data_IF_857174868135
#
_entry.id   IF_857174868135
#
_cell.length_a   1.000
_cell.length_b   1.000
_cell.length_c   1.000
_cell.angle_alpha   90.00
_cell.angle_beta   90.00
_cell.angle_gamma   90.00
#
_symmetry.space_group_name_H-M   'P 1'
#
loop_
_entity.id
_entity.type
_entity.pdbx_description
1 polymer ?
#
# COMPACT_ATOMS: atom_id res chain seq x y z
N UNK A 1 6.21 3.71 -14.06
CA UNK A 1 6.47 2.58 -13.39
C UNK A 1 7.56 2.20 -12.20
N UNK A 2 7.04 1.74 -11.42
CA UNK A 2 8.26 1.19 -10.03
C UNK A 2 9.71 0.79 -11.10
N UNK A 3 10.69 1.60 -10.84
CA UNK A 3 11.79 1.46 -11.34
C UNK A 3 13.21 1.89 -10.19
N UNK A 4 14.79 1.28 -10.05
CA UNK A 4 15.47 1.66 -9.61
C UNK A 4 16.58 2.03 -10.62
N UNK A 5 18.18 2.85 -10.01
CA UNK A 5 19.37 2.21 -10.71
C UNK A 5 20.26 1.92 -9.46
N UNK A 6 20.99 0.90 -10.59
CA UNK A 6 21.99 -0.18 -9.13
C UNK A 6 23.08 0.51 -10.18
N UNK A 7 24.63 -0.04 -9.60
CA UNK A 7 25.83 0.24 -10.27
C UNK A 7 25.67 -1.14 -11.20
N UNK A 8 25.41 -2.32 -10.68
CA UNK A 8 25.75 -4.31 -10.61
C UNK A 8 24.36 -4.29 -10.76
N UNK A 9 23.82 -5.49 -11.29
CA UNK A 9 23.56 -6.63 -11.16
C UNK A 9 24.10 -8.22 -11.32
N UNK A 10 24.13 -8.86 -10.60
CA UNK A 10 24.40 -10.15 -10.69
C UNK A 10 23.50 -11.28 -10.23
N UNK A 11 22.98 -11.72 -11.23
CA UNK A 11 21.54 -13.06 -11.14
C UNK A 11 21.94 -14.24 -11.09
N UNK A 12 21.33 -15.14 -9.91
CA UNK A 12 22.34 -16.58 -9.58
C UNK A 12 21.73 -17.67 -10.79
N UNK A 13 21.76 -18.62 -10.39
CA UNK A 13 21.39 -20.08 -11.40
C UNK A 13 19.87 -19.47 -11.35
N UNK A 14 18.71 -19.57 -12.18
CA UNK A 14 17.53 -20.12 -12.43
C UNK A 14 16.84 -20.98 -12.57
N UNK A 15 15.85 -21.61 -11.97
CA UNK A 15 14.89 -20.16 -11.07
C UNK A 15 15.51 -20.83 -10.00
N UNK A 16 14.94 -19.08 -9.20
CA UNK A 16 15.33 -19.03 -7.76
C UNK A 16 13.99 -18.22 -7.13
N UNK A 17 13.54 -18.95 -5.89
CA UNK A 17 12.59 -18.51 -5.24
C UNK A 17 12.80 -17.64 -3.97
N UNK A 18 12.33 -16.60 -3.46
CA UNK A 18 12.31 -16.00 -2.15
C UNK A 18 11.04 -15.55 -2.29
N UNK A 19 10.76 -16.86 -1.03
CA UNK A 19 8.71 -16.37 -0.53
C UNK A 19 8.16 -16.58 -1.65
N UNK A 20 7.12 -15.52 -1.71
CA UNK A 20 6.09 -15.65 -2.84
C UNK A 20 6.68 -14.90 -4.28
N UNK A 21 7.72 -14.87 -4.48
CA UNK A 21 8.16 -14.16 -5.27
C UNK A 21 9.69 -15.35 -6.12
N UNK A 22 9.24 -15.49 -7.53
CA UNK A 22 10.13 -16.74 -8.07
C UNK A 22 10.53 -15.73 -9.41
N UNK A 23 11.55 -15.86 -9.67
CA UNK A 23 12.26 -15.39 -10.60
C UNK A 23 12.51 -16.69 -11.48
N UNK A 24 12.47 -16.96 -12.76
CA UNK A 24 12.02 -17.99 -13.65
C UNK A 24 13.10 -18.55 -14.78
N UNK A 25 13.47 -17.32 -15.27
CA UNK A 25 14.61 -17.35 -16.38
C UNK A 25 14.71 -16.22 -16.88
N UNK A 26 15.47 -16.12 -17.89
CA UNK A 26 16.17 -15.16 -18.76
C UNK A 26 15.99 -14.92 -20.21
N UNK A 27 15.69 -13.83 -20.59
CA UNK A 27 15.72 -13.75 -22.16
C UNK A 27 16.73 -12.42 -22.44
N UNK A 28 18.41 -12.71 -23.14
CA UNK A 28 18.86 -11.59 -23.34
C UNK A 28 18.75 -11.09 -25.02
N UNK A 29 18.27 -9.86 -24.68
CA UNK A 29 18.53 -9.27 -25.97
C UNK A 29 19.90 -8.46 -26.11
N UNK A 30 20.15 -7.56 -27.04
CA UNK A 30 21.02 -6.78 -27.71
C UNK A 30 21.64 -6.10 -26.27
N UNK A 31 20.37 -5.14 -26.03
CA UNK A 31 20.40 -3.45 -25.14
C UNK A 31 19.77 -4.00 -23.89
N UNK A 32 19.36 -5.11 -23.65
CA UNK A 32 18.12 -5.45 -22.68
C UNK A 32 18.45 -6.95 -22.15
N UNK A 33 17.79 -7.31 -20.77
CA UNK A 33 17.78 -8.76 -20.36
C UNK A 33 16.51 -8.51 -19.24
N UNK A 34 15.69 -9.45 -20.14
CA UNK A 34 13.97 -9.74 -19.35
C UNK A 34 14.31 -10.77 -18.05
N UNK A 35 13.26 -10.57 -17.39
CA UNK A 35 13.80 -11.16 -15.90
C UNK A 35 12.08 -12.00 -15.86
N UNK A 36 11.75 -13.01 -16.51
CA UNK A 36 10.60 -13.55 -16.14
C UNK A 36 10.58 -14.14 -14.66
N UNK A 37 9.34 -13.44 -14.12
CA UNK A 37 8.86 -13.08 -12.46
C UNK A 37 7.74 -13.65 -12.53
N UNK A 38 7.04 -14.59 -11.40
CA UNK A 38 6.15 -14.83 -10.72
C UNK A 38 6.34 -13.90 -9.36
N UNK A 39 5.16 -13.32 -9.13
CA UNK A 39 4.79 -12.75 -7.74
C UNK A 39 3.32 -12.84 -7.35
N UNK A 40 3.38 -13.78 -6.05
CA UNK A 40 1.46 -14.20 -5.87
C UNK A 40 1.73 -14.83 -7.20
N UNK A 41 -0.06 -14.30 -8.01
CA UNK A 41 -0.88 -14.75 -8.63
C UNK A 41 -0.36 -14.25 -9.77
N UNK A 42 0.51 -13.51 -9.82
CA UNK A 42 1.01 -12.35 -10.97
C UNK A 42 2.33 -12.66 -11.87
N UNK A 43 2.51 -13.29 -13.37
CA UNK A 43 3.79 -13.36 -14.40
C UNK A 43 3.56 -11.83 -14.73
N UNK A 44 4.94 -11.82 -14.83
CA UNK A 44 5.50 -10.47 -15.71
C UNK A 44 7.09 -10.58 -15.85
N UNK A 45 7.40 -9.85 -16.76
CA UNK A 45 8.75 -9.10 -16.56
C UNK A 45 9.78 -8.35 -16.51
N UNK A 46 10.62 -8.16 -15.28
CA UNK A 46 11.48 -7.50 -14.89
C UNK A 46 12.38 -6.80 -16.12
N UNK A 47 12.74 -5.83 -16.24
CA UNK A 47 13.94 -5.38 -17.40
C UNK A 47 15.13 -4.85 -16.91
N UNK A 48 15.84 -5.67 -17.12
CA UNK A 48 17.81 -4.85 -16.71
C UNK A 48 17.85 -4.60 -18.36
N UNK A 49 17.86 -2.73 -18.26
CA UNK A 49 18.92 -2.18 -18.98
C UNK A 49 20.12 -1.61 -18.96
N UNK A 50 21.31 -2.39 -19.56
CA UNK A 50 22.50 -1.50 -18.87
C UNK A 50 22.97 -0.23 -19.55
N UNK A 51 23.85 0.81 -19.47
CA UNK A 51 23.91 1.65 -19.87
C UNK A 51 24.83 2.25 -19.03
N UNK A 52 25.77 3.51 -19.25
CA UNK A 52 26.66 4.56 -18.36
C UNK A 52 27.71 3.61 -17.29
N UNK A 53 27.97 2.38 -17.20
CA UNK A 53 28.20 1.85 -15.69
C UNK A 53 27.43 1.76 -14.62
N UNK A 54 25.58 1.77 -15.02
CA UNK A 54 24.91 1.12 -14.57
C UNK A 54 23.68 0.32 -15.16
N UNK A 55 22.89 -0.13 -14.07
CA UNK A 55 21.74 -1.01 -15.07
C UNK A 55 20.70 -0.76 -13.93
N UNK A 56 19.56 0.35 -15.26
CA UNK A 56 18.22 0.53 -14.51
C UNK A 56 17.47 -0.59 -14.61
N UNK A 57 16.82 -1.11 -13.20
CA UNK A 57 15.73 -1.91 -13.04
C UNK A 57 14.52 -1.35 -13.05
N UNK A 58 13.47 -1.96 -14.22
CA UNK A 58 11.84 -1.92 -13.99
C UNK A 58 11.47 -3.02 -14.43
N UNK A 59 9.63 -2.64 -14.04
CA UNK A 59 8.84 -3.65 -14.55
C UNK A 59 8.59 -3.42 -15.88
N UNK A 60 8.41 -4.39 -16.73
CA UNK A 60 8.05 -4.14 -18.20
C UNK A 60 6.49 -4.08 -18.54
N UNK A 61 5.96 -2.82 -19.42
CA UNK A 61 5.15 -2.09 -19.69
C UNK A 61 3.78 -3.29 -19.87
N UNK A 62 4.19 -3.87 -20.83
CA UNK A 62 3.32 -5.12 -21.18
C UNK A 62 2.48 -5.85 -20.37
N UNK A 63 3.40 -6.38 -19.75
CA UNK A 63 3.50 -7.43 -18.89
C UNK A 63 2.99 -6.83 -17.35
N UNK A 64 2.73 -5.91 -17.43
CA UNK A 64 2.66 -5.30 -15.44
C UNK A 64 1.57 -6.10 -14.63
N UNK A 65 1.13 -6.68 -13.89
CA UNK A 65 0.44 -7.05 -12.94
C UNK A 65 -0.46 -5.91 -13.05
N UNK A 66 -2.11 -6.18 -12.68
CA UNK A 66 -3.05 -5.79 -12.21
C UNK A 66 -2.81 -5.03 -10.72
N UNK A 67 -2.28 -5.93 -10.11
CA UNK A 67 -2.03 -5.28 -8.89
C UNK A 67 -0.23 -4.82 -8.39
N UNK A 68 -0.26 -3.60 -8.40
CA UNK A 68 1.26 -3.13 -8.73
C UNK A 68 2.10 -3.49 -7.78
N UNK A 69 1.41 -3.50 -6.44
CA UNK A 69 2.32 -4.12 -5.38
C UNK A 69 3.10 -5.27 -5.48
N UNK A 70 2.33 -6.32 -6.31
CA UNK A 70 3.17 -7.81 -6.89
C UNK A 70 4.44 -7.31 -7.86
N UNK A 71 4.56 -6.28 -8.65
CA UNK A 71 5.67 -5.73 -9.29
C UNK A 71 6.55 -4.84 -8.02
N UNK A 72 6.50 -4.09 -7.22
CA UNK A 72 6.71 -3.62 -6.36
C UNK A 72 7.99 -4.43 -4.94
N UNK A 73 7.12 -5.69 -4.84
CA UNK A 73 7.69 -6.59 -3.92
C UNK A 73 9.03 -7.41 -4.51
N UNK A 74 8.42 -7.76 -5.94
CA UNK A 74 9.39 -8.44 -6.57
C UNK A 74 10.71 -7.60 -7.19
N UNK A 75 10.77 -6.66 -7.40
CA UNK A 75 11.64 -5.31 -7.27
C UNK A 75 12.25 -5.38 -6.32
N UNK A 76 11.40 -5.73 -5.31
CA UNK A 76 12.47 -4.84 -3.80
C UNK A 76 13.78 -6.02 -3.36
N UNK A 77 12.47 -7.55 -3.58
CA UNK A 77 13.70 -8.78 -3.05
C UNK A 77 14.59 -8.39 -4.63
N UNK A 78 14.57 -8.30 -5.38
CA UNK A 78 15.46 -8.06 -6.62
C UNK A 78 16.65 -7.57 -6.44
N UNK A 79 16.33 -6.35 -6.04
CA UNK A 79 17.54 -5.15 -5.26
C UNK A 79 18.17 -5.67 -4.27
N UNK A 80 17.35 -6.38 -3.33
CA UNK A 80 18.35 -6.63 -2.15
C UNK A 80 18.96 -7.93 -2.29
N UNK A 81 18.76 -8.99 -2.93
CA UNK A 81 19.59 -10.44 -3.64
C UNK A 81 20.40 -9.92 -4.83
N UNK A 82 20.52 -9.09 -5.79
CA UNK A 82 20.73 -9.02 -7.24
C UNK A 82 21.39 -8.22 -7.12
N UNK A 83 21.56 -6.78 -6.76
CA UNK A 83 22.01 -5.87 -6.91
C UNK A 83 23.22 -4.99 -6.21
N UNK A 84 24.18 -4.70 -6.43
CA UNK A 84 25.28 -3.61 -5.94
C UNK A 84 24.47 -2.54 -5.73
N UNK A 85 25.00 -1.67 -5.31
CA UNK A 85 24.87 -0.30 -4.63
C UNK A 85 23.60 0.53 -5.10
N UNK A 86 22.78 0.87 -4.24
CA UNK A 86 21.43 1.42 -5.21
C UNK A 86 22.21 3.04 -5.19
N UNK A 87 21.82 3.45 -6.73
CA UNK A 87 22.05 4.82 -7.06
C UNK A 87 20.80 5.66 -6.66
N UNK A 88 19.69 5.53 -7.32
CA UNK A 88 18.45 6.23 -7.05
C UNK A 88 16.59 4.63 -6.57
N UNK A 89 15.70 5.26 -6.38
CA UNK A 89 15.23 4.65 -6.37
C UNK A 89 13.37 5.34 -6.54
N UNK A 90 12.58 5.01 -7.60
CA UNK A 90 11.43 5.55 -7.74
C UNK A 90 10.02 4.70 -7.51
N UNK A 91 10.11 3.52 -6.43
CA UNK A 91 9.08 3.17 -5.98
C UNK A 91 9.57 3.26 -4.41
N UNK A 92 8.83 3.14 -3.52
CA UNK A 92 9.11 2.32 -1.48
C UNK A 92 7.48 1.29 -1.87
N UNK A 93 8.40 -0.02 -1.47
CA UNK A 93 7.36 -1.20 -1.46
C UNK A 93 7.38 -1.04 0.80
N UNK A 94 5.93 -0.93 0.27
CA UNK A 94 5.16 -1.32 2.02
C UNK A 94 4.88 -2.60 2.11
N UNK A 95 5.00 -3.55 3.05
CA UNK A 95 4.82 -4.58 2.88
C UNK A 95 3.65 -4.33 3.92
N UNK A 96 2.27 -5.05 2.97
CA UNK A 96 0.80 -4.51 3.59
C UNK A 96 0.81 -6.23 4.59
N UNK A 97 1.45 -7.14 4.58
CA UNK A 97 1.71 -8.11 5.45
C UNK A 97 2.00 -7.50 7.01
N UNK A 98 2.55 -6.50 7.02
CA UNK A 98 3.33 -6.10 8.21
C UNK A 98 2.25 -4.49 8.73
N UNK A 99 1.48 -4.50 7.74
CA UNK A 99 0.27 -3.77 8.35
C UNK A 99 -0.29 -4.00 9.49
N UNK A 100 0.31 -3.93 10.86
CA UNK A 100 -0.05 -4.00 12.16
C UNK A 100 -1.51 -3.13 11.82
N UNK A 101 -2.81 -3.42 12.12
CA UNK A 101 -3.96 -3.06 11.80
C UNK A 101 -4.11 -1.59 12.58
N UNK A 102 -4.27 -0.42 11.67
CA UNK A 102 -3.76 0.61 11.71
C UNK A 102 -4.90 1.20 13.02
N UNK A 103 -5.04 1.33 14.58
CA UNK A 103 -5.65 0.89 15.44
C UNK A 103 -6.97 2.37 15.07
N UNK A 104 -6.53 2.99 13.93
CA UNK A 104 -8.40 3.96 13.54
C UNK A 104 -8.47 3.22 12.62
N UNK A 105 -8.25 1.96 11.93
CA UNK A 105 -9.05 1.63 10.77
C UNK A 105 -9.67 0.19 11.21
N UNK A 106 -11.26 0.48 11.23
CA UNK A 106 -12.18 -0.14 11.90
C UNK A 106 -12.94 -1.16 11.26
N UNK A 107 -13.17 -2.25 11.10
CA UNK A 107 -14.45 -2.98 10.41
C UNK A 107 -16.13 -3.12 11.02
N UNK A 108 -17.13 -2.97 10.56
CA UNK A 108 -17.97 -2.78 10.77
C UNK A 108 -18.67 -2.97 12.20
N UNK A 109 -18.23 -4.41 12.63
CA UNK A 109 -18.47 -4.50 14.02
C UNK A 109 -17.82 -3.96 14.97
N UNK A 110 -16.48 -3.74 14.60
CA UNK A 110 -15.75 -2.69 15.64
C UNK A 110 -16.44 -1.26 15.37
N UNK A 111 -16.58 -0.94 14.63
CA UNK A 111 -17.55 0.17 14.75
C UNK A 111 -18.62 0.25 15.51
N UNK A 112 -19.67 -0.56 15.22
CA UNK A 112 -20.88 -0.88 16.13
C UNK A 112 -20.32 -1.08 17.20
N UNK A 113 -19.65 -1.96 17.99
CA UNK A 113 -19.25 -2.03 19.62
C UNK A 113 -18.44 -0.60 19.67
N UNK A 114 -17.84 0.72 19.19
CA UNK A 114 -17.61 2.05 19.23
C UNK A 114 -18.91 3.14 19.51
N UNK A 115 -19.26 2.50 18.63
CA UNK A 115 -20.61 3.32 18.53
C UNK A 115 -21.50 2.98 20.19
N UNK A 116 -21.66 1.67 20.30
CA UNK A 116 -22.71 1.06 21.64
C UNK A 116 -21.56 1.74 22.62
N UNK A 117 -20.52 1.09 22.96
CA UNK A 117 -19.89 1.90 23.72
C UNK A 117 -18.90 3.14 24.16
N UNK A 118 -19.40 4.09 23.11
CA UNK A 118 -18.79 5.07 22.78
C UNK A 118 -19.05 6.18 24.51
N UNK A 119 -17.95 6.46 25.09
CA UNK A 119 -18.44 7.82 25.77
C UNK A 119 -18.62 9.24 25.28
N UNK A 120 -18.42 9.66 24.34
CA UNK A 120 -18.50 10.58 23.80
C UNK A 120 -20.29 10.75 23.62
N UNK A 121 -20.44 12.20 23.70
CA UNK A 121 -22.29 12.74 23.49
C UNK A 121 -22.25 13.13 22.57
N UNK A 122 -21.50 12.67 21.28
CA UNK A 122 -22.19 13.03 19.85
C UNK A 122 -20.99 12.30 18.92
N UNK A 123 -22.01 11.58 18.29
CA UNK A 123 -21.15 11.10 17.02
C UNK A 123 -21.30 11.40 15.85
N UNK A 124 -20.23 12.20 14.94
CA UNK A 124 -20.37 12.46 13.61
C UNK A 124 -19.88 11.35 12.20
N UNK A 125 -20.71 11.47 11.60
CA UNK A 125 -20.48 10.60 10.27
C UNK A 125 -20.23 11.50 9.07
N UNK A 126 -18.35 11.40 8.29
CA UNK A 126 -18.66 11.84 7.24
C UNK A 126 -18.43 10.73 6.17
N UNK A 127 -19.45 11.23 5.16
CA UNK A 127 -19.03 10.45 4.10
C UNK A 127 -18.13 10.58 2.65
N UNK A 128 -17.69 10.08 2.49
CA UNK A 128 -16.26 10.33 1.24
C UNK A 128 -15.77 10.88 1.47
N UNK A 129 -14.73 11.03 2.48
CA UNK A 129 -13.68 12.43 3.41
C UNK A 129 -12.41 12.28 2.57
N UNK A 130 -12.50 12.02 1.25
CA UNK A 130 -11.18 12.21 0.88
C UNK A 130 -9.80 11.98 1.30
N UNK A 131 -9.37 13.39 1.24
CA UNK A 131 -8.44 14.17 1.77
C UNK A 131 -8.52 14.13 3.35
N UNK A 132 -9.41 14.28 3.96
CA UNK A 132 -9.92 14.19 5.21
C UNK A 132 -9.73 15.47 6.37
N UNK A 133 -9.68 16.58 5.06
CA UNK A 133 -9.60 17.68 6.25
C UNK A 133 -10.65 18.50 6.90
N UNK A 134 -11.71 17.97 6.13
CA UNK A 134 -13.07 18.29 7.13
C UNK A 134 -13.11 17.57 8.02
N UNK A 135 -12.86 16.34 7.91
CA UNK A 135 -13.09 15.17 9.45
C UNK A 135 -11.82 15.61 10.54
N UNK A 136 -10.41 15.50 9.94
CA UNK A 136 -9.85 16.04 10.75
C UNK A 136 -9.98 16.85 11.43
N UNK A 137 -10.43 18.24 10.58
CA UNK A 137 -10.48 19.62 11.31
C UNK A 137 -11.60 19.65 12.64
N UNK A 138 -13.05 18.71 12.17
CA UNK A 138 -13.72 18.92 13.20
C UNK A 138 -13.25 17.83 14.16
N UNK A 139 -12.49 16.65 14.62
CA UNK A 139 -11.91 16.06 15.01
C UNK A 139 -11.38 17.06 15.88
N UNK A 140 -10.04 17.67 15.90
CA UNK A 140 -9.77 18.27 16.43
C UNK A 140 -10.86 20.14 16.96
N UNK A 141 -11.51 19.98 16.51
CA UNK A 141 -12.89 21.22 17.11
C UNK A 141 -13.97 20.67 17.98
N UNK A 142 -14.12 19.14 17.88
CA UNK A 142 -15.21 18.55 18.70
C UNK A 142 -14.58 17.39 19.38
N UNK A 143 -13.79 17.64 20.76
CA UNK A 143 -13.04 16.63 21.36
C UNK A 143 -14.14 15.50 22.40
N UNK A 144 -15.05 15.90 22.66
CA UNK A 144 -16.34 15.70 22.62
C UNK A 144 -17.29 14.90 21.88
N UNK A 145 -16.92 14.77 20.62
CA UNK A 145 -17.86 13.92 19.50
C UNK A 145 -16.39 13.03 19.01
N UNK A 146 -17.28 11.54 19.30
CA UNK A 146 -17.00 10.57 17.91
C UNK A 146 -16.91 10.96 16.38
N UNK A 147 -15.85 11.30 15.76
CA UNK A 147 -15.80 11.09 14.27
C UNK A 147 -15.64 10.11 13.68
N UNK A 148 -16.71 9.38 13.11
CA UNK A 148 -16.70 8.78 11.98
C UNK A 148 -16.62 8.85 10.32
N UNK A 149 -15.44 8.61 10.17
CA UNK A 149 -15.27 8.83 8.55
C UNK A 149 -15.18 7.39 7.65
N UNK A 150 -16.18 7.74 7.01
CA UNK A 150 -16.47 6.60 5.85
C UNK A 150 -15.88 6.80 4.38
N UNK A 151 -14.46 6.03 3.94
CA UNK A 151 -14.39 5.86 2.47
C UNK A 151 -13.95 4.63 1.73
N UNK A 152 -13.96 4.85 -0.14
CA UNK A 152 -13.84 3.16 -0.38
C UNK A 152 -12.41 3.66 -0.87
N UNK A 153 -11.50 4.88 -0.83
CA UNK A 153 -10.31 4.93 -1.54
C UNK A 153 -9.08 4.39 -0.38
N UNK A 154 -8.69 2.89 -0.28
CA UNK A 154 -7.51 2.93 0.82
C UNK A 154 -6.59 3.73 1.01
N UNK A 155 -6.11 4.29 -0.20
CA UNK A 155 -4.94 5.10 0.18
C UNK A 155 -4.70 6.51 1.05
N UNK A 156 -6.42 7.04 0.82
CA UNK A 156 -7.01 8.20 1.36
C UNK A 156 -7.00 7.75 2.90
N UNK A 157 -7.81 6.74 2.79
CA UNK A 157 -7.72 6.04 5.01
C UNK A 157 -6.47 6.24 5.10
N UNK A 158 -5.46 4.96 4.49
CA UNK A 158 -4.69 5.07 5.54
C UNK A 158 -3.47 6.66 5.52
N UNK A 159 -3.64 7.46 4.73
CA UNK A 159 -3.13 8.86 5.10
C UNK A 159 -4.00 9.72 5.90
N UNK A 160 -4.94 9.74 6.07
CA UNK A 160 -5.93 10.46 7.43
C UNK A 160 -5.40 9.60 8.53
N UNK A 161 -5.58 8.30 8.67
CA UNK A 161 -5.28 7.49 9.58
C UNK A 161 -3.70 8.09 10.24
N UNK A 162 -2.86 8.47 9.04
CA UNK A 162 -1.37 8.33 9.90
C UNK A 162 -1.68 9.99 10.36
N UNK A 163 -2.26 10.83 9.71
CA UNK A 163 -2.37 12.61 10.04
C UNK A 163 -2.51 12.29 11.44
N UNK A 164 -4.22 11.77 11.40
CA UNK A 164 -4.45 11.68 12.99
C UNK A 164 -3.40 11.17 14.43
N UNK A 165 -3.42 9.86 14.08
CA UNK A 165 -1.95 9.15 14.83
C UNK A 165 -1.03 10.30 15.33
N UNK A 166 -0.29 10.93 14.06
CA UNK A 166 0.59 12.05 14.16
C UNK A 166 -0.02 13.36 15.16
N UNK A 167 -1.17 13.66 15.12
CA UNK A 167 -1.63 14.66 15.89
C UNK A 167 -2.29 14.19 17.23
N UNK A 168 -2.78 12.95 17.52
CA UNK A 168 -2.64 12.50 18.57
C UNK A 168 -4.36 12.49 19.05
N UNK A 169 -4.88 12.04 17.56
CA UNK A 169 -6.15 12.17 17.58
C UNK A 169 -7.21 10.94 17.81
N UNK A 170 -7.99 10.80 18.94
CA UNK A 170 -8.35 9.75 19.67
C UNK A 170 -9.64 9.71 19.53
N UNK A 171 -10.45 10.87 18.90
CA UNK A 171 -11.85 10.83 18.96
C UNK A 171 -12.33 10.43 17.22
N UNK A 172 -11.71 10.08 16.62
CA UNK A 172 -11.48 9.58 15.36
C UNK A 172 -11.60 7.77 14.93
N UNK A 173 -12.33 7.36 14.36
CA UNK A 173 -12.51 6.31 13.92
C UNK A 173 -12.76 6.26 12.79
N UNK A 174 -12.25 4.99 11.48
CA UNK A 174 -12.10 5.14 9.64
C UNK A 174 -12.63 4.02 9.42
N UNK A 175 -13.42 3.72 8.51
CA UNK A 175 -13.75 2.63 7.75
C UNK A 175 -13.37 3.13 6.32
N UNK A 176 -13.32 1.75 5.81
CA UNK A 176 -13.15 0.83 4.54
C UNK A 176 -14.20 0.36 3.28
N UNK A 177 -15.50 1.54 3.50
CA UNK A 177 -16.98 0.56 3.20
C UNK A 177 -17.58 1.90 2.44
N UNK A 178 -18.60 0.68 1.72
CA UNK A 178 -20.05 1.99 1.26
C UNK A 178 -20.80 2.32 2.31
N UNK A 179 -20.87 3.21 2.69
CA UNK A 179 -21.32 3.94 3.34
C UNK A 179 -23.08 3.41 3.87
N UNK A 180 -23.60 3.08 2.69
CA UNK A 180 -25.00 2.13 2.66
C UNK A 180 -24.93 1.20 3.52
N UNK A 181 -23.90 0.33 3.11
CA UNK A 181 -23.70 -0.97 4.18
C UNK A 181 -23.71 -0.45 5.86
N UNK A 182 -22.78 0.87 6.01
CA UNK A 182 -22.48 0.81 7.71
C UNK A 182 -23.96 1.83 8.33
N UNK A 183 -24.59 2.69 7.40
CA UNK A 183 -25.52 3.27 7.73
C UNK A 183 -27.33 2.45 7.97
N UNK A 184 -26.74 1.40 7.01
CA UNK A 184 -28.01 0.51 7.12
C UNK A 184 -27.76 -0.72 8.50
N UNK A 185 -26.38 -0.68 9.33
CA UNK A 185 -26.36 -1.09 10.47
C UNK A 185 -26.46 -0.58 11.84
N UNK A 186 -26.32 0.43 11.54
CA UNK A 186 -26.26 1.77 12.82
C UNK A 186 -27.33 2.21 13.29
N UNK A 187 -27.77 1.78 15.07
CA UNK A 187 -28.82 1.87 15.62
C UNK A 187 -29.99 3.09 15.01
N UNK A 188 -30.84 2.91 14.70
CA UNK A 188 -31.78 4.38 14.79
C UNK A 188 -31.37 5.32 15.87
N UNK A 189 -31.38 6.63 15.96
CA UNK A 189 -31.40 7.70 16.66
C UNK A 189 -32.55 8.05 17.07
#
# INVERSE_FOLDING_TARGET
MPNFITQSVSLPPLPARFGEVEFLETARGRNLTLVRTRSFDSEFFITLKPGGGKVIVKGEKITKPAKIGHLQRALEIFKERFCGPIISQAFAYKDSSLTEKTPLILDENEILSLVKSSKFNKIFIEIGFGSGRHLLHQARSNQDALLIGIEIYKPAIEQVAKLAIREDLQNIALIATDARVLLSLLPAG
#
